data_IF_321454584091
#
_entry.id   IF_321454584091
#
_cell.length_a   1.000
_cell.length_b   1.000
_cell.length_c   1.000
_cell.angle_alpha   90.00
_cell.angle_beta   90.00
_cell.angle_gamma   90.00
#
_symmetry.space_group_name_H-M   'P 1'
#
loop_
_entity.id
_entity.type
_entity.pdbx_description
1 polymer ?
#
# COMPACT_ATOMS: atom_id res chain seq x y z
N UNK A 1 8.73 3.99 14.62
CA UNK A 1 7.83 2.91 14.01
C UNK A 1 9.43 1.76 14.22
N UNK A 2 8.29 0.23 14.91
CA UNK A 2 8.84 -0.99 15.39
C UNK A 2 9.84 -1.36 13.67
N UNK A 3 10.79 -1.28 14.01
CA UNK A 3 11.71 -1.52 12.52
C UNK A 3 11.99 -3.15 12.33
N UNK A 4 11.56 -3.74 12.93
CA UNK A 4 10.96 -5.11 12.62
C UNK A 4 9.61 -5.06 13.23
N UNK A 5 8.17 -5.16 11.78
CA UNK A 5 7.31 -5.54 11.81
C UNK A 5 6.75 -7.09 11.98
N UNK A 6 6.03 -7.52 12.61
CA UNK A 6 5.39 -9.12 12.91
C UNK A 6 3.56 -8.68 12.66
N UNK A 7 3.07 -8.83 12.14
CA UNK A 7 1.74 -8.93 11.10
C UNK A 7 1.14 -9.82 12.57
N UNK A 8 0.33 -9.17 13.56
CA UNK A 8 -0.36 -10.01 14.31
C UNK A 8 -2.00 -10.97 13.87
N UNK A 9 -2.09 -10.73 12.76
CA UNK A 9 -3.28 -11.35 11.76
C UNK A 9 -2.71 -11.84 10.42
N UNK A 10 -2.81 -13.36 10.21
CA UNK A 10 -2.63 -13.98 8.94
C UNK A 10 -3.88 -14.10 8.23
N UNK A 11 -4.33 -13.73 7.30
CA UNK A 11 -5.33 -14.64 6.43
C UNK A 11 -5.04 -15.97 6.53
N UNK A 12 -5.75 -16.79 6.69
CA UNK A 12 -5.83 -18.41 6.24
C UNK A 12 -6.63 -18.85 5.00
N UNK A 13 -6.62 -18.14 4.54
CA UNK A 13 -7.64 -18.69 2.88
C UNK A 13 -6.24 -18.08 1.85
N UNK A 14 -6.64 -18.65 0.73
CA UNK A 14 -5.87 -18.28 -0.36
C UNK A 14 -6.67 -16.88 -0.84
N UNK A 15 -6.36 -16.71 -2.21
CA UNK A 15 -6.58 -15.14 -2.68
C UNK A 15 -7.21 -15.70 -3.62
N UNK A 16 -7.23 -17.11 -3.99
CA UNK A 16 -7.88 -17.76 -5.14
C UNK A 16 -9.89 -18.31 -4.73
N UNK A 17 -9.18 -19.19 -3.51
CA UNK A 17 -10.25 -19.27 -2.53
C UNK A 17 -11.75 -18.01 -2.16
N UNK A 18 -11.18 -16.97 -2.07
CA UNK A 18 -11.60 -16.15 -1.81
C UNK A 18 -12.88 -15.49 -2.98
N UNK A 19 -11.79 -15.50 -4.12
CA UNK A 19 -12.72 -15.19 -5.02
C UNK A 19 -13.54 -16.04 -5.68
N UNK A 20 -13.18 -17.77 -5.73
CA UNK A 20 -14.63 -18.92 -6.10
C UNK A 20 -15.04 -18.46 -5.06
N UNK A 21 -15.32 -18.05 -3.62
CA UNK A 21 -16.55 -18.08 -2.84
C UNK A 21 -17.06 -17.07 -3.28
N UNK A 22 -16.88 -15.74 -3.54
CA UNK A 22 -17.66 -14.54 -4.06
C UNK A 22 -18.11 -15.21 -4.62
N UNK A 23 -18.05 -15.96 -6.34
CA UNK A 23 -18.68 -16.12 -7.36
C UNK A 23 -19.23 -17.08 -7.35
N UNK A 24 -19.60 -18.13 -6.14
CA UNK A 24 -20.35 -18.99 -5.91
C UNK A 24 -21.53 -18.46 -5.39
N UNK A 25 -21.31 -17.04 -4.43
CA UNK A 25 -21.97 -16.78 -3.89
C UNK A 25 -23.09 -15.64 -4.89
N UNK A 26 -22.17 -14.98 -5.93
CA UNK A 26 -22.89 -14.35 -7.06
C UNK A 26 -23.66 -15.41 -8.06
N UNK A 27 -23.12 -16.51 -8.04
CA UNK A 27 -24.24 -17.39 -9.09
C UNK A 27 -25.28 -17.82 -8.48
N UNK A 28 -25.40 -17.61 -6.94
CA UNK A 28 -26.78 -18.68 -6.47
C UNK A 28 -27.22 -19.54 -5.89
N UNK A 29 -25.23 -20.37 -6.43
CA UNK A 29 -25.15 -21.94 -6.16
C UNK A 29 -24.82 -22.25 -5.07
N UNK A 30 -24.50 -21.47 -3.69
CA UNK A 30 -24.59 -21.25 -2.18
C UNK A 30 -24.58 -20.27 -1.82
N UNK A 31 -25.64 -20.32 -0.36
CA UNK A 31 -25.64 -19.56 0.42
C UNK A 31 -24.14 -18.92 0.88
N UNK A 32 -24.11 -17.77 1.37
CA UNK A 32 -23.23 -16.85 2.17
C UNK A 32 -22.05 -17.71 2.89
N UNK A 33 -23.30 -17.88 4.01
CA UNK A 33 -22.69 -19.19 5.08
C UNK A 33 -22.26 -20.54 4.59
N UNK A 34 -22.75 -21.19 3.66
CA UNK A 34 -21.92 -22.25 2.79
C UNK A 34 -21.16 -22.25 1.84
N UNK A 35 -20.86 -20.97 1.36
CA UNK A 35 -19.06 -20.59 0.97
C UNK A 35 -18.20 -20.36 2.18
N UNK A 36 -18.90 -19.84 2.85
CA UNK A 36 -17.71 -19.30 3.52
C UNK A 36 -16.96 -20.68 4.28
N UNK A 37 -18.00 -21.59 5.07
CA UNK A 37 -17.83 -22.79 5.52
C UNK A 37 -16.66 -23.66 4.20
N UNK A 38 -17.04 -23.73 3.22
CA UNK A 38 -16.79 -24.30 2.22
C UNK A 38 -14.94 -24.18 2.04
N UNK A 39 -14.66 -22.74 1.89
CA UNK A 39 -13.77 -22.28 1.19
C UNK A 39 -12.74 -21.15 2.74
N UNK A 40 -13.69 -22.21 3.74
CA UNK A 40 -13.00 -21.63 5.31
C UNK A 40 -12.56 -20.61 4.97
N UNK A 41 -13.54 -19.71 5.15
CA UNK A 41 -12.94 -17.96 4.98
C UNK A 41 -14.36 -17.23 6.34
N UNK A 42 -14.01 -16.86 7.22
CA UNK A 42 -15.02 -16.20 7.88
C UNK A 42 -15.86 -15.56 7.18
N UNK A 43 -17.36 -15.64 7.41
CA UNK A 43 -18.56 -15.24 6.93
C UNK A 43 -18.39 -13.24 6.92
N UNK A 44 -17.87 -13.21 7.68
CA UNK A 44 -18.18 -11.68 8.11
C UNK A 44 -16.89 -10.90 6.69
N UNK A 45 -15.91 -11.48 7.08
CA UNK A 45 -14.94 -11.40 5.84
C UNK A 45 -14.93 -11.53 4.65
N UNK A 46 -15.58 -12.45 4.09
CA UNK A 46 -16.97 -12.66 3.18
C UNK A 46 -17.68 -11.88 2.23
N UNK A 47 -18.10 -11.16 3.58
CA UNK A 47 -19.57 -10.52 3.17
C UNK A 47 -19.01 -9.13 2.94
N UNK A 48 -17.74 -8.49 3.59
CA UNK A 48 -17.12 -7.01 3.66
C UNK A 48 -16.32 -7.28 1.98
N UNK A 49 -15.87 -8.50 2.03
CA UNK A 49 -15.44 -8.60 0.22
C UNK A 49 -16.56 -8.51 -0.23
N UNK A 50 -17.47 -9.01 -0.23
CA UNK A 50 -18.69 -8.83 -1.26
C UNK A 50 -18.98 -7.36 -1.08
N UNK A 51 -18.78 -6.25 -0.39
CA UNK A 51 -19.70 -5.27 -0.05
C UNK A 51 -18.31 -4.13 -0.87
N UNK A 52 -17.31 -4.51 -1.17
CA UNK A 52 -16.33 -4.31 -1.50
C UNK A 52 -15.53 -3.38 -0.82
N UNK A 53 -15.72 -3.13 0.55
CA UNK A 53 -15.79 -2.02 1.27
C UNK A 53 -14.02 -1.97 1.54
N UNK A 54 -13.47 -3.11 1.17
CA UNK A 54 -11.36 -2.73 1.55
C UNK A 54 -10.59 -3.15 -0.22
N UNK A 55 -10.17 -2.76 -0.75
CA UNK A 55 -9.29 -3.02 -1.75
C UNK A 55 -8.99 -3.98 -2.00
N UNK A 56 -9.18 -5.19 -2.74
CA UNK A 56 -8.28 -6.68 -3.12
C UNK A 56 -7.25 -6.74 -3.37
N UNK A 57 -6.38 -5.88 -3.36
CA UNK A 57 -5.24 -5.62 -4.02
C UNK A 57 -3.82 -5.56 -3.03
N UNK A 58 -4.37 -4.13 -2.10
CA UNK A 58 -3.85 -3.41 -1.43
C UNK A 58 -4.08 -3.08 -0.09
N UNK A 59 -2.89 -3.87 1.24
CA UNK A 59 -4.12 -3.99 2.39
C UNK A 59 -2.72 -2.43 3.18
N UNK A 60 -3.10 -1.61 3.70
CA UNK A 60 -2.95 -1.00 4.42
C UNK A 60 -3.11 0.62 3.90
N UNK A 61 -2.12 1.38 4.53
CA UNK A 61 -2.35 3.13 4.03
C UNK A 61 -1.82 2.88 2.54
N UNK A 62 -2.54 3.61 2.01
CA UNK A 62 -1.65 4.08 0.53
C UNK A 62 -0.44 4.85 0.66
N UNK A 63 0.58 5.00 -0.50
CA UNK A 63 1.94 5.21 0.03
C UNK A 63 1.75 7.06 0.21
N UNK A 64 2.26 7.54 0.57
CA UNK A 64 2.32 8.59 0.86
C UNK A 64 2.45 10.03 -0.59
N UNK A 65 3.70 9.30 -1.22
CA UNK A 65 3.71 9.85 -2.87
C UNK A 65 3.22 8.55 -3.65
N UNK A 66 2.44 9.35 -4.57
CA UNK A 66 2.37 7.91 -5.86
C UNK A 66 3.58 7.41 -6.49
N UNK A 67 3.67 6.32 -6.60
CA UNK A 67 4.70 5.36 -7.27
C UNK A 67 5.39 5.93 -8.18
N UNK A 68 4.80 6.36 -9.55
CA UNK A 68 5.02 7.27 -10.82
C UNK A 68 5.94 8.40 -10.00
N UNK A 69 5.36 8.93 -9.04
CA UNK A 69 6.22 10.40 -8.71
C UNK A 69 7.35 9.68 -7.94
N UNK A 70 7.58 8.86 -7.04
CA UNK A 70 8.49 8.50 -6.45
C UNK A 70 9.84 7.51 -7.53
N UNK A 71 9.23 7.30 -8.26
CA UNK A 71 10.22 6.73 -9.38
C UNK A 71 10.82 7.88 -10.18
N UNK A 72 10.29 8.83 -10.67
CA UNK A 72 10.93 9.46 -11.18
C UNK A 72 12.02 10.51 -9.97
N UNK A 73 12.08 10.64 -8.58
CA UNK A 73 12.47 11.04 -8.22
C UNK A 73 14.01 10.22 -7.93
N UNK A 74 13.59 8.77 -7.64
CA UNK A 74 14.54 8.22 -7.60
C UNK A 74 15.42 8.12 -8.72
N UNK A 75 15.20 8.38 -10.23
CA UNK A 75 15.72 8.29 -11.66
C UNK A 75 16.37 9.68 -11.67
N UNK A 76 15.68 10.79 -11.17
CA UNK A 76 16.78 12.05 -11.02
C UNK A 76 18.08 12.38 -9.63
N UNK A 77 17.62 11.63 -9.15
CA UNK A 77 18.97 11.57 -7.75
C UNK A 77 19.78 10.66 -8.59
N UNK A 78 19.62 9.30 -8.81
CA UNK A 78 20.20 8.68 -9.34
C UNK A 78 21.67 9.63 -10.71
N UNK A 79 20.70 10.67 -11.43
CA UNK A 79 21.57 10.98 -12.75
C UNK A 79 22.13 12.09 -11.96
N UNK A 80 21.90 13.21 -11.06
CA UNK A 80 22.84 13.62 -10.06
C UNK A 80 24.10 13.37 -9.73
N UNK A 81 23.74 11.37 -8.56
CA UNK A 81 24.85 11.25 -8.76
C UNK A 81 25.81 10.85 -9.82
N UNK A 82 25.56 10.52 -10.75
CA UNK A 82 26.29 10.16 -11.89
C UNK A 82 27.20 11.58 -12.71
N UNK A 83 26.56 12.35 -12.22
CA UNK A 83 27.34 13.53 -12.45
C UNK A 83 28.08 14.46 -11.80
N UNK A 84 28.02 13.36 -10.53
CA UNK A 84 29.08 13.83 -9.28
C UNK A 84 28.07 14.99 -8.46
N UNK A 85 26.85 14.62 -7.78
CA UNK A 85 26.54 15.54 -6.56
C UNK A 85 26.44 14.44 -5.51
N UNK A 86 27.60 14.98 -4.67
CA UNK A 86 27.25 14.29 -3.47
C UNK A 86 25.93 14.40 -2.61
N UNK A 87 25.23 13.98 -2.70
CA UNK A 87 23.73 14.51 -2.03
C UNK A 87 23.77 14.08 -1.20
N UNK A 88 23.64 14.62 0.20
CA UNK A 88 23.67 14.32 1.61
C UNK A 88 22.24 13.92 1.68
N UNK A 89 21.80 12.86 2.58
CA UNK A 89 20.20 12.94 2.86
C UNK A 89 19.04 14.11 3.52
N UNK A 90 19.62 14.72 3.81
CA UNK A 90 19.12 15.85 4.25
C UNK A 90 18.76 16.63 2.77
N UNK A 91 19.52 17.10 1.85
CA UNK A 91 19.25 17.87 0.63
C UNK A 91 18.24 16.69 0.22
N UNK A 92 18.33 15.78 -0.35
CA UNK A 92 17.54 14.95 -0.85
C UNK A 92 15.88 14.82 0.05
N UNK A 93 15.59 14.78 0.99
CA UNK A 93 14.46 14.95 2.00
C UNK A 93 14.29 16.59 1.47
N UNK A 94 14.97 17.65 1.53
CA UNK A 94 14.89 18.83 0.82
C UNK A 94 14.21 18.84 -0.55
N UNK A 95 14.58 18.53 -1.59
CA UNK A 95 14.42 18.23 -2.77
C UNK A 95 13.02 17.47 -3.15
N UNK A 96 12.35 16.28 -1.96
CA UNK A 96 11.62 15.39 -2.22
C UNK A 96 10.47 16.67 -1.68
N UNK A 97 10.65 17.16 -0.47
CA UNK A 97 9.97 18.17 0.48
C UNK A 97 9.33 19.04 -0.67
N UNK A 98 10.37 19.75 -1.38
CA UNK A 98 10.08 21.00 -2.42
C UNK A 98 9.30 20.52 -3.71
N UNK A 99 9.25 18.95 -4.19
CA UNK A 99 8.86 18.44 -4.83
C UNK A 99 7.25 17.97 -4.55
N UNK A 100 6.89 17.92 -3.47
CA UNK A 100 5.68 17.91 -2.98
C UNK A 100 4.85 18.81 -3.00
N UNK A 101 5.45 20.44 -2.46
CA UNK A 101 4.96 21.63 -2.62
C UNK A 101 4.75 22.07 -3.73
N UNK A 102 5.46 22.01 -5.00
CA UNK A 102 5.53 21.90 -6.23
C UNK A 102 4.46 21.77 -6.97
N UNK A 103 4.21 20.20 -6.77
CA UNK A 103 3.10 19.44 -7.31
C UNK A 103 1.75 19.05 -6.46
N UNK A 104 1.72 20.26 -5.60
CA UNK A 104 0.64 20.00 -4.85
C UNK A 104 -0.03 19.02 -4.11
N UNK A 105 0.87 17.86 -3.62
CA UNK A 105 0.68 16.69 -3.39
C UNK A 105 0.13 16.92 -1.65
N UNK A 106 -1.06 15.97 -2.04
CA UNK A 106 -1.48 16.29 -0.24
C UNK A 106 -1.06 14.55 0.05
N UNK A 107 -0.17 14.94 0.92
CA UNK A 107 1.08 14.02 2.02
C UNK A 107 0.44 13.74 3.31
N UNK A 108 0.65 13.16 4.13
CA UNK A 108 0.66 12.81 5.41
C UNK A 108 1.80 13.64 6.25
N UNK A 109 2.90 14.00 5.40
CA UNK A 109 4.10 14.35 6.29
C UNK A 109 3.58 15.71 7.07
N UNK A 110 4.19 16.09 8.35
CA UNK A 110 4.39 17.57 8.33
C UNK A 110 5.01 18.20 7.77
N UNK A 111 4.34 19.50 7.88
CA UNK A 111 4.86 20.66 6.89
C UNK A 111 5.26 20.22 5.60
N UNK A 112 5.18 18.71 4.70
CA UNK A 112 5.18 18.51 3.42
C UNK A 112 6.50 18.09 3.43
N UNK A 113 6.99 17.55 4.43
CA UNK A 113 8.56 17.34 4.54
C UNK A 113 8.86 15.85 5.33
N UNK A 114 9.28 14.72 3.86
CA UNK A 114 9.56 13.66 4.65
C UNK A 114 10.73 13.41 5.82
N UNK A 115 9.83 12.54 7.17
CA UNK A 115 10.76 12.36 7.83
C UNK A 115 12.52 11.57 7.72
N UNK A 116 13.24 11.70 8.41
CA UNK A 116 14.41 10.42 7.95
C UNK A 116 14.09 9.30 8.10
N UNK A 117 13.24 8.31 8.87
CA UNK A 117 12.44 7.45 8.98
C UNK A 117 12.15 7.25 7.48
N UNK A 118 11.56 8.07 6.60
CA UNK A 118 11.21 7.68 5.55
C UNK A 118 12.09 8.01 4.45
N UNK A 119 13.39 7.81 4.72
CA UNK A 119 14.53 7.63 3.66
C UNK A 119 15.34 6.10 4.10
N UNK A 120 15.01 5.96 4.75
CA UNK A 120 15.59 4.48 5.11
C UNK A 120 14.72 3.01 5.27
N UNK A 121 13.68 3.27 4.94
CA UNK A 121 12.28 2.44 4.70
C UNK A 121 12.26 2.26 3.01
#
# INVERSE_FOLDING_TARGET
MPRKYIKKKVAHYARDDMDKAIQAVISNEMSMYAAAKMFNIPTTTLFDRMKRKYSREKVGRPQAIPFLAKQRLANAIATMEKWGFGLTRQEILDIVAEYIKKDNLKTFFTNNKPGPDWFIN
#
